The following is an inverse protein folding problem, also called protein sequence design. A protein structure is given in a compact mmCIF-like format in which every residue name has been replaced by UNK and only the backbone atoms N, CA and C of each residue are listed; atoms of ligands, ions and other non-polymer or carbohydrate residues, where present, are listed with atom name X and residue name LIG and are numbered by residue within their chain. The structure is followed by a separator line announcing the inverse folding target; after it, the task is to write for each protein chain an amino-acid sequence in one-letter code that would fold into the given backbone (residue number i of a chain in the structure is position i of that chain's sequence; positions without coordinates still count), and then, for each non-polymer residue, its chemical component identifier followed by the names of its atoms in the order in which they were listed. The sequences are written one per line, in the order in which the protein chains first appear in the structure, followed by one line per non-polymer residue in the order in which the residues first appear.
data_IF_283766502858
#
_entry.id   IF_283766502858
#
_cell.length_a   1.000
_cell.length_b   1.000
_cell.length_c   1.000
_cell.angle_alpha   90.00
_cell.angle_beta   90.00
_cell.angle_gamma   90.00
#
_symmetry.space_group_name_H-M   'P 1'
#
loop_
_entity.id
_entity.type
_entity.pdbx_description
1 polymer ?
#
# COMPACT_ATOMS: atom_id res chain seq x y z
N UNK A 1 -26.27 4.17 -12.81
CA UNK A 1 -25.66 4.09 -11.72
C UNK A 1 -25.24 3.21 -11.85
N UNK A 2 -23.43 3.19 -11.93
CA UNK A 2 -22.02 1.96 -11.98
C UNK A 2 -23.15 1.44 -11.43
N UNK A 3 -23.22 -0.23 -11.33
CA UNK A 3 -22.96 -1.86 -10.34
C UNK A 3 -22.38 -1.68 -9.44
N UNK A 4 -20.57 -0.91 -9.81
CA UNK A 4 -19.86 -0.89 -8.81
C UNK A 4 -19.75 -0.01 -7.37
N UNK A 5 -20.77 0.68 -7.11
CA UNK A 5 -21.39 1.75 -6.10
C UNK A 5 -22.10 0.57 -5.16
N UNK A 6 -23.15 -0.24 -5.18
CA UNK A 6 -23.04 -1.28 -4.67
C UNK A 6 -22.33 -2.14 -3.96
N UNK A 7 -21.30 -1.84 -3.72
CA UNK A 7 -20.31 -3.04 -3.36
C UNK A 7 -19.20 -1.99 -2.57
N UNK A 8 -19.42 -0.94 -2.52
CA UNK A 8 -18.56 0.03 -1.62
C UNK A 8 -19.26 0.48 -0.24
N UNK A 9 -18.76 0.04 1.19
CA UNK A 9 -19.78 0.57 2.32
C UNK A 9 -19.25 1.68 3.22
N UNK A 10 -19.14 2.54 1.78
CA UNK A 10 -18.09 3.84 2.09
C UNK A 10 -19.35 5.14 1.75
N UNK A 11 -19.73 5.57 1.97
CA UNK A 11 -20.33 7.06 1.86
C UNK A 11 -19.60 7.86 1.10
N UNK A 12 -20.08 9.00 0.15
CA UNK A 12 -19.62 10.08 -0.03
C UNK A 12 -18.57 10.26 0.31
N UNK A 13 -18.34 10.73 1.56
CA UNK A 13 -17.22 11.32 2.59
C UNK A 13 -16.37 10.12 2.64
N UNK A 14 -16.25 9.04 2.06
CA UNK A 14 -15.02 7.79 2.41
C UNK A 14 -15.01 7.60 3.92
N UNK A 15 -16.22 7.62 4.68
CA UNK A 15 -16.31 7.27 5.96
C UNK A 15 -17.71 5.67 6.00
N UNK A 16 -16.44 4.56 6.44
CA UNK A 16 -17.12 3.39 6.88
C UNK A 16 -18.38 3.85 7.46
N UNK A 17 -19.34 2.98 7.33
CA UNK A 17 -20.64 3.07 8.38
C UNK A 17 -20.36 2.04 9.75
N UNK A 18 -21.19 2.34 10.16
CA UNK A 18 -20.96 2.25 12.00
C UNK A 18 -19.73 0.70 11.81
N UNK A 19 -18.58 0.83 12.54
CA UNK A 19 -17.58 -0.57 12.26
C UNK A 19 -18.05 -1.54 12.80
N UNK A 20 -19.06 -1.64 13.80
CA UNK A 20 -19.81 -2.50 14.05
C UNK A 20 -20.83 -3.43 13.20
N UNK A 21 -20.87 -3.08 12.16
CA UNK A 21 -22.25 -3.95 11.27
C UNK A 21 -21.34 -4.03 9.93
N UNK A 22 -19.74 -3.90 10.05
CA UNK A 22 -18.88 -4.40 8.60
C UNK A 22 -18.89 -6.09 8.25
N UNK A 23 -18.95 -6.44 7.04
CA UNK A 23 -19.41 -7.97 7.42
C UNK A 23 -17.76 -8.36 7.73
N UNK A 24 -16.49 -7.71 7.28
CA UNK A 24 -15.04 -8.45 7.95
C UNK A 24 -15.12 -7.91 10.03
N UNK A 25 -16.08 -7.84 10.16
CA UNK A 25 -15.90 -7.59 11.70
C UNK A 25 -16.81 -8.31 12.52
N UNK A 26 -17.66 -8.63 11.97
CA UNK A 26 -19.31 -9.68 12.45
C UNK A 26 -19.31 -10.70 11.78
N UNK A 27 -18.61 -11.52 10.57
CA UNK A 27 -18.32 -12.91 10.61
C UNK A 27 -17.38 -13.18 10.85
N UNK A 28 -17.87 -14.07 12.10
CA UNK A 28 -16.99 -14.93 12.48
C UNK A 28 -16.23 -16.11 11.84
N UNK A 29 -16.24 -16.64 10.93
CA UNK A 29 -16.14 -17.59 9.93
C UNK A 29 -14.90 -16.61 9.06
N UNK A 30 -14.76 -15.43 8.64
CA UNK A 30 -13.76 -14.99 8.18
C UNK A 30 -12.80 -14.40 9.21
N UNK A 31 -13.64 -14.10 9.79
CA UNK A 31 -12.43 -13.71 11.66
C UNK A 31 -11.76 -14.79 11.10
N UNK A 32 -11.95 -15.80 11.93
CA UNK A 32 -11.41 -17.35 12.10
C UNK A 32 -10.42 -17.27 11.04
N UNK A 33 -10.80 -17.54 9.85
CA UNK A 33 -9.36 -17.94 8.58
C UNK A 33 -8.75 -16.78 9.00
N UNK A 34 -8.90 -15.39 9.13
CA UNK A 34 -7.86 -14.22 8.67
C UNK A 34 -7.06 -14.37 10.01
N UNK A 35 -7.49 -14.45 10.98
CA UNK A 35 -6.40 -14.61 12.41
C UNK A 35 -5.94 -15.93 12.34
N UNK A 36 -6.40 -17.65 11.55
CA UNK A 36 -5.20 -18.59 11.52
C UNK A 36 -4.65 -18.38 10.03
N UNK A 37 -4.92 -17.15 9.59
CA UNK A 37 -3.34 -16.49 8.56
C UNK A 37 -2.86 -16.24 9.28
N UNK A 38 -3.23 -14.88 9.88
CA UNK A 38 -2.24 -13.97 10.53
C UNK A 38 -1.52 -14.48 11.43
N UNK A 39 -1.74 -15.61 12.42
CA UNK A 39 -1.01 -16.12 13.16
C UNK A 39 0.45 -17.12 12.38
N UNK A 40 0.25 -17.26 11.52
CA UNK A 40 1.13 -18.28 10.53
C UNK A 40 2.88 -16.57 10.43
N UNK A 41 2.55 -16.03 10.51
CA UNK A 41 3.53 -14.83 10.87
C UNK A 41 4.38 -14.57 12.00
N UNK A 42 3.84 -15.38 13.14
CA UNK A 42 4.43 -15.14 14.82
C UNK A 42 5.71 -15.41 14.22
N UNK A 43 6.62 -14.46 14.71
CA UNK A 43 8.13 -14.98 14.58
C UNK A 43 8.51 -14.83 13.69
N UNK A 44 8.57 -14.89 12.33
CA UNK A 44 8.28 -15.30 11.28
C UNK A 44 9.71 -14.74 10.98
N UNK A 45 10.52 -14.92 10.40
CA UNK A 45 12.66 -14.22 10.43
C UNK A 45 12.55 -13.86 8.44
N UNK A 46 12.53 -12.63 8.49
CA UNK A 46 12.85 -12.14 7.13
C UNK A 46 13.58 -13.08 5.98
N UNK A 47 13.05 -13.31 4.93
CA UNK A 47 13.49 -14.55 3.99
C UNK A 47 13.87 -15.90 4.03
N UNK A 48 12.92 -16.18 5.23
CA UNK A 48 12.87 -17.85 5.68
C UNK A 48 11.97 -17.60 4.54
N UNK A 49 11.44 -19.61 4.50
CA UNK A 49 10.59 -20.08 3.39
C UNK A 49 9.21 -19.91 4.74
N UNK A 50 7.91 -20.06 4.02
CA UNK A 50 6.68 -19.56 4.53
C UNK A 50 5.77 -20.81 3.80
N UNK A 51 4.42 -21.20 4.36
CA UNK A 51 3.64 -22.33 3.69
C UNK A 51 2.61 -21.58 3.22
N UNK A 52 2.26 -21.63 1.41
CA UNK A 52 1.44 -21.58 0.93
C UNK A 52 0.16 -21.64 1.28
N UNK A 53 -0.78 -21.11 1.22
CA UNK A 53 -2.41 -21.00 1.28
C UNK A 53 -3.38 -21.82 0.52
N UNK A 54 -3.80 -22.50 0.97
CA UNK A 54 -4.93 -23.17 0.19
C UNK A 54 -6.75 -22.11 0.27
N UNK A 55 -6.30 -21.19 -0.58
CA UNK A 55 -7.80 -20.45 -1.18
C UNK A 55 -8.78 -21.12 -1.35
N UNK A 56 -9.54 -20.25 -1.32
CA UNK A 56 -11.15 -21.21 -1.40
C UNK A 56 -11.76 -20.53 -2.84
N UNK A 57 -12.70 -20.86 -3.39
CA UNK A 57 -13.01 -20.68 -4.76
C UNK A 57 -13.76 -19.09 -4.46
N UNK A 58 -14.30 -18.89 -3.26
CA UNK A 58 -14.68 -17.47 -2.97
C UNK A 58 -13.54 -16.45 -2.85
N UNK A 59 -12.53 -17.13 -2.31
CA UNK A 59 -11.31 -15.96 -1.86
C UNK A 59 -10.58 -15.63 -3.35
N UNK A 60 -10.61 -16.67 -4.11
CA UNK A 60 -10.07 -16.56 -5.67
C UNK A 60 -11.07 -15.66 -6.97
N UNK A 61 -12.95 -15.97 -6.08
CA UNK A 61 -13.80 -15.04 -6.99
C UNK A 61 -13.57 -13.55 -6.40
N UNK A 62 -13.27 -13.15 -5.20
CA UNK A 62 -13.16 -12.03 -4.54
C UNK A 62 -12.09 -11.63 -5.17
N UNK A 63 -11.11 -12.25 -5.48
CA UNK A 63 -9.71 -11.66 -6.05
C UNK A 63 -9.81 -11.26 -7.72
N UNK A 64 -10.99 -12.05 -8.46
CA UNK A 64 -11.18 -11.57 -10.08
C UNK A 64 -12.09 -10.31 -10.30
N UNK A 65 -13.27 -10.44 -9.09
CA UNK A 65 -14.10 -9.03 -9.28
C UNK A 65 -13.30 -7.95 -8.87
N UNK A 66 -11.89 -8.02 -7.97
CA UNK A 66 -11.05 -6.64 -7.61
C UNK A 66 -10.32 -6.66 -9.16
N UNK A 67 -9.59 -7.29 -9.25
CA UNK A 67 -8.73 -7.52 -10.74
C UNK A 67 -9.27 -6.52 -11.83
N UNK A 68 -10.88 -7.26 -12.10
CA UNK A 68 -11.54 -6.98 -13.29
C UNK A 68 -12.12 -5.52 -13.11
N UNK A 69 -12.90 -4.95 -11.77
CA UNK A 69 -12.68 -3.41 -11.54
C UNK A 69 -11.96 -2.32 -11.89
N UNK A 70 -10.72 -3.03 -10.85
CA UNK A 70 -9.64 -2.00 -11.05
C UNK A 70 -9.06 -1.59 -12.76
N UNK A 71 -9.32 -2.86 -13.47
CA UNK A 71 -8.57 -2.61 -15.43
C UNK A 71 -8.89 -1.37 -15.65
N UNK A 72 -10.38 -1.28 -15.83
CA UNK A 72 -10.48 0.29 -15.87
C UNK A 72 -10.20 1.35 -15.47
N UNK A 73 -10.14 1.37 -14.37
CA UNK A 73 -9.94 2.26 -13.19
C UNK A 73 -8.21 2.97 -13.50
N UNK A 74 -7.81 1.62 -13.33
CA UNK A 74 -6.24 2.17 -14.08
C UNK A 74 -6.04 2.85 -15.49
N UNK A 75 -6.76 2.22 -15.72
CA UNK A 75 -6.62 2.92 -17.53
C UNK A 75 -7.02 4.52 -17.18
N UNK A 76 -7.91 5.03 -16.86
CA UNK A 76 -8.24 6.43 -16.36
C UNK A 76 -8.03 7.40 -15.64
N UNK A 77 -6.78 6.75 -14.47
CA UNK A 77 -6.72 7.09 -13.00
C UNK A 77 -5.38 7.08 -13.14
N UNK A 78 -4.34 6.34 -13.21
CA UNK A 78 -3.32 5.76 -12.93
C UNK A 78 -2.28 6.30 -13.77
N UNK A 79 -0.91 6.99 -13.48
CA UNK A 79 -0.22 7.25 -14.74
C UNK A 79 0.82 6.58 -15.35
N UNK A 80 1.43 7.14 -16.54
CA UNK A 80 1.72 6.13 -17.10
C UNK A 80 2.93 5.04 -16.37
N UNK A 81 3.88 5.66 -15.37
CA UNK A 81 5.33 4.74 -14.82
C UNK A 81 4.07 3.54 -14.45
N UNK A 82 3.12 3.87 -13.90
CA UNK A 82 2.40 2.21 -13.55
C UNK A 82 1.90 1.39 -14.46
N UNK A 83 1.12 2.44 -15.21
CA UNK A 83 0.96 1.49 -16.31
C UNK A 83 1.58 0.67 -17.05
N UNK A 84 2.82 0.94 -17.28
CA UNK A 84 4.04 0.63 -17.83
C UNK A 84 4.08 -0.39 -16.68
N UNK A 85 4.71 -0.26 -15.46
CA UNK A 85 4.98 -1.62 -14.22
C UNK A 85 3.65 -2.53 -14.57
N UNK A 86 2.40 -2.45 -14.96
CA UNK A 86 1.30 -3.28 -14.57
C UNK A 86 1.49 -4.25 -15.71
N UNK A 87 1.46 -3.68 -17.42
CA UNK A 87 2.30 -4.40 -17.88
C UNK A 87 3.46 -5.40 -18.20
N UNK A 88 4.32 -5.02 -17.33
CA UNK A 88 5.13 -5.88 -16.79
C UNK A 88 5.51 -6.65 -15.75
N UNK A 89 4.17 -6.68 -14.39
CA UNK A 89 3.87 -7.17 -13.37
C UNK A 89 3.38 -8.68 -13.90
N UNK A 90 3.61 -9.33 -13.56
CA UNK A 90 3.49 -10.92 -13.87
C UNK A 90 2.40 -11.45 -12.70
N UNK A 91 1.65 -10.68 -12.65
CA UNK A 91 0.53 -10.87 -11.37
C UNK A 91 -1.07 -10.94 -12.03
N UNK A 92 -1.28 -12.45 -11.63
CA UNK A 92 -2.33 -13.37 -12.08
C UNK A 92 -3.73 -13.10 -11.73
N UNK A 93 -4.23 -12.80 -12.83
CA UNK A 93 -5.76 -12.34 -13.23
C UNK A 93 -7.11 -13.29 -12.40
N UNK A 94 -6.60 -14.35 -12.83
CA UNK A 94 -7.59 -15.58 -12.53
C UNK A 94 -7.80 -15.73 -10.67
N UNK A 95 -6.93 -15.78 -10.38
CA UNK A 95 -6.88 -16.16 -8.91
C UNK A 95 -5.90 -15.27 -8.05
N UNK A 96 -6.18 -15.44 -6.31
CA UNK A 96 -4.76 -15.15 -5.30
C UNK A 96 -3.62 -15.99 -5.67
N UNK A 97 -2.29 -15.46 -5.98
CA UNK A 97 -1.12 -15.97 -6.45
C UNK A 97 -0.79 -16.85 -4.85
N UNK A 98 0.04 -17.81 -4.92
CA UNK A 98 1.14 -17.86 -4.13
C UNK A 98 2.51 -16.36 -3.80
N UNK A 99 2.51 -16.49 -2.58
CA UNK A 99 4.07 -15.49 -2.79
C UNK A 99 5.21 -15.73 -3.48
N UNK A 100 5.21 -17.20 -3.39
CA UNK A 100 5.94 -18.29 -3.94
C UNK A 100 6.03 -18.03 -5.33
N UNK A 101 4.90 -18.21 -6.22
CA UNK A 101 4.93 -18.13 -7.59
C UNK A 101 5.26 -16.54 -8.27
N UNK A 102 5.11 -15.43 -7.37
CA UNK A 102 5.68 -14.32 -8.08
C UNK A 102 6.78 -13.87 -7.64
N UNK A 103 7.00 -14.46 -6.72
CA UNK A 103 8.43 -13.84 -6.23
C UNK A 103 9.63 -13.84 -7.19
N UNK A 104 9.93 -15.46 -7.64
CA UNK A 104 11.46 -15.16 -8.69
C UNK A 104 10.95 -14.12 -9.52
N UNK A 105 9.92 -13.71 -10.04
CA UNK A 105 9.60 -12.68 -11.39
C UNK A 105 10.24 -11.58 -10.77
N UNK A 106 9.89 -11.37 -9.20
CA UNK A 106 10.32 -9.78 -8.79
C UNK A 106 11.83 -9.73 -8.75
N UNK A 107 12.29 -10.46 -8.23
CA UNK A 107 13.43 -11.25 -7.92
C UNK A 107 14.15 -10.88 -9.54
N UNK A 108 13.81 -11.56 -9.86
CA UNK A 108 14.60 -11.71 -11.30
C UNK A 108 14.35 -9.82 -11.88
N UNK A 109 13.42 -9.08 -11.67
CA UNK A 109 13.68 -8.27 -12.50
C UNK A 109 13.82 -6.66 -11.64
N UNK A 110 13.95 -6.64 -9.84
CA UNK A 110 14.14 -5.83 -9.23
C UNK A 110 14.87 -6.17 -7.92
N UNK A 111 14.93 -7.19 -7.79
CA UNK A 111 15.65 -8.49 -6.54
C UNK A 111 14.88 -7.99 -5.50
N UNK A 112 13.61 -7.55 -5.38
CA UNK A 112 12.45 -7.80 -4.54
C UNK A 112 12.10 -9.01 -4.34
N UNK A 113 11.35 -9.79 -3.23
CA UNK A 113 10.72 -10.71 -2.80
C UNK A 113 10.04 -10.11 -1.68
N UNK A 114 8.71 -11.09 -1.40
CA UNK A 114 7.80 -11.06 -0.51
C UNK A 114 8.41 -11.59 0.83
N UNK A 115 7.97 -11.14 1.86
CA UNK A 115 8.31 -11.90 3.13
C UNK A 115 6.87 -11.89 4.15
N UNK A 116 6.60 -12.93 4.39
CA UNK A 116 4.99 -12.92 5.35
C UNK A 116 4.83 -12.24 6.61
N UNK A 117 3.89 -11.60 6.58
CA UNK A 117 3.40 -10.62 7.77
C UNK A 117 1.65 -11.55 7.75
N UNK A 118 1.84 -10.50 9.41
CA UNK A 118 0.25 -11.22 10.19
C UNK A 118 -0.66 -10.10 10.09
N UNK A 119 -0.17 -8.80 9.68
CA UNK A 119 -0.91 -7.94 10.11
C UNK A 119 0.26 -6.37 9.75
N UNK A 120 -0.62 -5.96 10.84
CA UNK A 120 0.71 -4.21 11.21
C UNK A 120 2.18 -5.11 11.38
N UNK A 121 2.85 -4.33 10.89
CA UNK A 121 4.21 -4.89 11.32
C UNK A 121 5.13 -3.72 11.77
N UNK A 122 6.07 -3.67 13.15
CA UNK A 122 6.25 -2.23 13.46
C UNK A 122 7.31 -1.77 12.38
N UNK A 123 7.43 -0.32 12.20
CA UNK A 123 7.88 0.29 11.27
C UNK A 123 9.43 0.20 11.20
N UNK A 124 10.10 -0.15 12.04
CA UNK A 124 11.93 -0.65 12.15
C UNK A 124 11.86 -1.84 10.86
N UNK A 125 10.98 -3.14 11.34
CA UNK A 125 10.89 -3.92 10.66
C UNK A 125 9.84 -4.15 9.05
N UNK A 126 9.31 -3.37 9.40
CA UNK A 126 8.89 -3.21 7.97
C UNK A 126 9.68 -2.43 6.81
N UNK A 127 10.27 -1.20 7.27
CA UNK A 127 10.54 -0.53 6.38
C UNK A 127 11.99 -0.93 6.09
N UNK A 128 12.59 -1.18 7.48
CA UNK A 128 14.02 -1.65 7.50
C UNK A 128 14.15 -3.12 6.47
N UNK A 129 13.00 -3.63 6.33
CA UNK A 129 13.46 -5.22 5.37
C UNK A 129 13.90 -4.17 3.77
N UNK A 130 12.99 -3.32 3.56
CA UNK A 130 12.96 -2.83 2.30
C UNK A 130 14.41 -2.37 1.53
N UNK A 131 15.29 -2.35 2.30
CA UNK A 131 16.72 -2.30 1.53
C UNK A 131 17.51 -3.40 1.37
N UNK A 132 17.26 -4.22 1.79
CA UNK A 132 17.65 -5.72 1.85
C UNK A 132 16.42 -6.18 0.81
N UNK A 133 15.62 -5.57 -0.13
CA UNK A 133 14.84 -6.07 -1.23
C UNK A 133 13.89 -7.14 -0.46
N UNK A 134 13.23 -7.00 0.72
CA UNK A 134 11.58 -7.63 1.17
C UNK A 134 10.73 -6.97 1.65
N UNK A 135 9.41 -6.95 1.06
CA UNK A 135 8.51 -5.95 1.40
C UNK A 135 7.21 -7.29 2.14
N UNK A 136 7.24 -6.85 3.07
CA UNK A 136 6.39 -7.41 4.19
C UNK A 136 4.62 -7.50 3.81
N UNK A 137 4.13 -8.87 3.10
CA UNK A 137 3.08 -8.83 2.47
C UNK A 137 2.05 -9.61 3.66
N UNK A 138 1.07 -9.78 3.27
CA UNK A 138 -0.53 -10.57 4.40
C UNK A 138 -0.62 -11.57 3.42
N UNK A 139 -1.56 -12.90 3.75
CA UNK A 139 -1.97 -13.75 2.75
C UNK A 139 -3.27 -13.90 3.11
N UNK A 140 -4.25 -13.08 4.38
CA UNK A 140 -5.38 -13.19 4.01
C UNK A 140 -6.17 -12.19 3.02
N UNK A 141 -7.13 -12.41 2.49
CA UNK A 141 -8.23 -11.69 1.42
C UNK A 141 -9.02 -11.25 2.06
N UNK A 142 -9.61 -9.83 1.53
CA UNK A 142 -10.94 -9.15 2.48
C UNK A 142 -12.09 -9.74 1.99
N UNK A 143 -13.45 -9.15 3.22
CA UNK A 143 -13.97 -10.18 3.01
C UNK A 143 -15.14 -9.77 1.67
N UNK A 144 -15.52 -11.11 1.40
CA UNK A 144 -16.05 -10.85 -0.38
C UNK A 144 -17.63 -10.11 -0.56
N UNK A 145 -18.15 -10.18 0.93
CA UNK A 145 -19.39 -8.60 0.58
C UNK A 145 -19.03 -7.51 0.80
N UNK A 146 -18.09 -6.95 0.72
CA UNK A 146 -17.59 -5.77 -0.01
C UNK A 146 -15.97 -5.91 -0.50
N UNK A 147 -16.33 -6.60 -1.76
CA UNK A 147 -14.85 -6.57 -2.44
C UNK A 147 -14.40 -5.36 -2.82
N UNK A 148 -14.97 -4.55 -3.31
CA UNK A 148 -13.97 -3.28 -3.51
C UNK A 148 -13.78 -2.31 -2.64
N UNK A 149 -13.27 -2.71 -1.27
CA UNK A 149 -12.90 -1.61 -0.50
C UNK A 149 -12.73 -2.81 0.66
N UNK A 150 -11.39 -2.22 1.54
CA UNK A 150 -10.55 -2.72 2.77
C UNK A 150 -10.48 -1.89 3.56
N UNK A 151 -10.72 -2.22 4.86
CA UNK A 151 -10.23 -1.13 6.10
C UNK A 151 -8.61 -1.25 6.35
N UNK A 152 -8.12 -2.70 5.59
CA UNK A 152 -7.12 -3.06 6.62
C UNK A 152 -6.21 -3.49 4.99
N UNK A 153 -4.79 -3.83 5.06
CA UNK A 153 -3.89 -4.01 4.18
C UNK A 153 -4.48 -5.66 4.01
N UNK A 154 -4.66 -6.25 2.21
CA UNK A 154 -5.11 -7.42 2.45
C UNK A 154 -3.93 -8.16 1.41
N UNK A 155 -4.30 -9.27 1.07
CA UNK A 155 -3.16 -9.73 -0.12
C UNK A 155 -3.36 -9.11 -1.66
N UNK A 156 -4.58 -8.68 -2.09
CA UNK A 156 -5.00 -8.10 -2.96
C UNK A 156 -4.47 -6.38 -3.10
N UNK A 157 -4.30 -5.78 -1.75
CA UNK A 157 -3.02 -4.53 -1.73
C UNK A 157 -2.06 -5.03 -1.74
N UNK A 158 -0.85 -5.81 -0.89
CA UNK A 158 0.30 -6.30 -0.69
C UNK A 158 0.49 -6.60 -2.15
N UNK A 159 -0.17 -7.73 -2.42
CA UNK A 159 -0.02 -8.23 -3.98
C UNK A 159 0.32 -7.49 -4.91
N UNK A 160 -1.17 -6.99 -5.09
CA UNK A 160 -1.47 -6.32 -6.38
C UNK A 160 -1.08 -4.94 -6.59
N UNK A 161 -1.19 -3.72 -5.61
CA UNK A 161 -0.55 -2.78 -5.01
C UNK A 161 0.57 -2.77 -5.66
N UNK A 162 1.54 -3.50 -4.57
CA UNK A 162 2.76 -3.14 -4.38
C UNK A 162 3.59 -4.02 -5.20
N UNK A 163 3.10 -5.61 -5.57
CA UNK A 163 3.85 -5.79 -6.78
C UNK A 163 3.88 -5.02 -7.59
N UNK A 164 2.62 -4.53 -8.55
CA UNK A 164 3.11 -3.33 -9.73
C UNK A 164 5.07 -2.29 -9.39
N UNK A 165 4.71 -1.80 -7.86
CA UNK A 165 6.01 -0.69 -7.83
C UNK A 165 6.85 -1.97 -7.56
N UNK A 166 6.86 -3.19 -7.45
CA UNK A 166 8.19 -4.02 -7.20
C UNK A 166 8.40 -4.80 -8.23
N UNK A 167 7.31 -4.31 -9.34
CA UNK A 167 7.94 -4.75 -10.52
C UNK A 167 8.69 -4.03 -11.64
N UNK A 168 8.94 -2.77 -11.17
CA UNK A 168 9.52 -1.04 -11.33
C UNK A 168 10.43 -1.20 -10.71
N UNK A 169 11.94 -1.28 -11.42
CA UNK A 169 13.32 -0.82 -10.88
C UNK A 169 12.90 0.71 -10.49
N UNK A 170 12.51 1.77 -11.13
CA UNK A 170 12.53 3.11 -10.40
C UNK A 170 11.38 3.21 -9.37
N UNK A 171 10.69 2.96 -9.52
CA UNK A 171 9.59 2.63 -8.34
C UNK A 171 10.47 1.77 -6.82
N UNK A 172 10.59 0.48 -7.33
CA UNK A 172 11.34 -0.61 -6.10
C UNK A 172 12.59 0.32 -5.27
N UNK A 173 13.51 1.45 -6.01
CA UNK A 173 14.15 1.93 -5.49
C UNK A 173 13.91 2.66 -4.90
N UNK A 174 12.73 3.75 -4.55
CA UNK A 174 12.64 4.25 -3.28
C UNK A 174 11.83 3.56 -2.58
N UNK A 175 11.61 2.47 -2.30
CA UNK A 175 11.70 1.27 -1.27
C UNK A 175 12.57 1.10 -0.22
N UNK A 176 13.51 1.02 -1.55
CA UNK A 176 15.20 0.94 -0.56
C UNK A 176 15.77 2.37 -0.37
N UNK A 177 15.44 3.13 -0.66
CA UNK A 177 15.69 4.71 -0.01
C UNK A 177 15.41 4.45 1.36
N UNK A 178 13.77 4.41 1.02
CA UNK A 178 13.10 4.76 2.34
C UNK A 178 13.66 3.33 3.36
N UNK A 179 14.48 2.38 3.44
CA UNK A 179 14.39 1.31 3.77
C UNK A 179 16.10 1.41 4.40
N UNK A 180 16.81 2.40 3.59
CA UNK A 180 18.28 2.50 4.17
C UNK A 180 18.05 3.48 5.26
N UNK A 181 16.89 4.43 4.61
CA UNK A 181 17.03 5.73 5.84
C UNK A 181 16.62 5.11 7.42
N UNK A 182 15.57 4.11 7.09
CA UNK A 182 14.89 3.61 8.31
C UNK A 182 15.86 2.74 9.17
N UNK A 183 17.02 1.99 8.39
CA UNK A 183 17.82 1.52 9.19
C UNK A 183 18.76 2.02 9.86
N UNK A 184 19.14 3.51 9.68
CA UNK A 184 20.01 4.56 9.86
C UNK A 184 19.45 5.56 11.15
N UNK A 185 18.40 4.90 11.62
CA UNK A 185 17.38 5.48 12.39
C UNK A 185 17.16 4.41 13.91
N UNK A 186 16.51 5.01 15.04
CA UNK A 186 16.22 3.94 16.27
C UNK A 186 15.18 4.42 17.11
N UNK A 187 14.65 5.18 16.53
CA UNK A 187 13.71 5.79 17.72
C UNK A 187 12.52 5.84 17.14
N UNK A 188 11.38 5.54 17.57
CA UNK A 188 10.18 5.36 17.01
C UNK A 188 9.52 6.53 16.56
N UNK A 189 9.60 7.72 16.81
CA UNK A 189 10.00 9.35 16.33
C UNK A 189 10.24 9.67 14.85
N UNK A 190 11.52 9.24 14.77
CA UNK A 190 12.12 8.72 13.28
C UNK A 190 11.63 8.09 12.17
N UNK A 191 11.20 6.80 12.98
CA UNK A 191 10.92 5.81 12.14
C UNK A 191 9.20 6.42 11.47
N UNK A 192 8.15 6.86 12.42
CA UNK A 192 7.11 7.47 12.25
C UNK A 192 7.23 8.81 11.59
N UNK A 193 7.88 9.64 10.91
CA UNK A 193 7.66 10.60 10.27
C UNK A 193 8.53 9.41 8.91
N UNK A 194 9.40 9.07 9.22
CA UNK A 194 9.34 7.94 7.79
C UNK A 194 8.16 7.25 7.20
N UNK A 195 7.50 6.55 7.99
CA UNK A 195 6.58 5.92 8.03
C UNK A 195 4.89 6.76 7.59
N UNK A 196 5.27 7.93 7.60
CA UNK A 196 4.52 9.20 7.05
C UNK A 196 4.93 9.82 5.47
N UNK A 197 6.15 9.41 5.10
CA UNK A 197 6.58 10.01 4.11
C UNK A 197 6.46 8.93 3.62
N UNK A 198 6.36 7.61 3.35
CA UNK A 198 6.02 6.49 2.96
C UNK A 198 4.81 6.23 2.46
N UNK A 199 3.71 6.85 3.90
CA UNK A 199 2.04 6.45 2.99
C UNK A 199 2.08 7.61 2.33
N UNK A 200 1.74 8.85 2.58
CA UNK A 200 1.73 9.72 1.48
C UNK A 200 2.16 9.98 -0.15
N UNK A 201 3.25 8.68 -0.11
CA UNK A 201 4.22 8.49 -1.06
C UNK A 201 3.87 7.48 -1.92
N UNK A 202 4.36 6.51 -1.15
CA UNK A 202 4.54 5.15 -1.91
C UNK A 202 2.92 4.33 -2.01
N UNK A 203 2.19 4.57 -0.91
CA UNK A 203 0.44 4.09 -0.39
C UNK A 203 -0.09 5.25 -1.35
N UNK A 204 -0.29 6.71 -0.94
CA UNK A 204 -1.32 7.09 -1.45
C UNK A 204 -0.84 8.26 -2.13
N UNK A 205 0.23 8.05 -2.87
CA UNK A 205 0.97 9.01 -4.00
C UNK A 205 0.44 9.60 -5.30
N UNK A 206 0.43 10.83 -5.48
CA UNK A 206 0.01 11.09 -7.39
C UNK A 206 1.16 11.68 -7.63
N UNK A 207 0.96 11.46 -8.99
CA UNK A 207 2.08 12.58 -9.99
C UNK A 207 1.26 13.28 -10.81
N UNK A 208 1.56 14.22 -11.28
CA UNK A 208 0.78 15.25 -11.87
C UNK A 208 1.63 15.21 -13.69
N UNK A 209 0.46 14.68 -14.73
CA UNK A 209 0.57 14.22 -16.02
C UNK A 209 -0.34 15.28 -17.03
N UNK A 210 0.22 16.52 -17.40
CA UNK A 210 -0.33 17.21 -18.28
C UNK A 210 -1.07 17.90 -17.64
N UNK A 211 -0.62 18.22 -16.17
CA UNK A 211 -1.62 19.19 -15.59
C UNK A 211 -2.96 18.45 -14.65
N UNK A 212 -2.76 17.12 -14.96
CA UNK A 212 -4.06 16.34 -14.35
C UNK A 212 -3.53 15.41 -13.55
N UNK A 213 -3.56 15.54 -11.89
CA UNK A 213 -3.01 14.31 -11.12
C UNK A 213 -3.49 12.55 -11.71
N UNK A 214 -2.41 12.25 -11.27
CA UNK A 214 -2.54 10.29 -11.84
C UNK A 214 -2.48 9.40 -10.27
N UNK A 215 -2.98 8.36 -10.12
CA UNK A 215 -2.43 7.74 -9.10
C UNK A 215 -1.16 7.13 -9.14
N UNK A 216 -0.37 7.08 -8.61
CA UNK A 216 0.48 5.95 -8.41
C UNK A 216 0.44 4.95 -7.24
N UNK A 217 0.24 5.68 -5.72
CA UNK A 217 0.61 5.00 -4.65
C UNK A 217 -0.27 3.72 -4.54
N UNK A 218 0.38 2.76 -4.43
CA UNK A 218 -0.13 1.16 -3.98
C UNK A 218 -1.50 0.97 -3.44
N UNK A 219 -2.06 1.83 -2.34
CA UNK A 219 -2.95 1.76 -1.36
C UNK A 219 -4.30 2.11 -2.57
N UNK A 220 -4.03 3.18 -3.71
CA UNK A 220 -4.88 3.72 -4.45
C UNK A 220 -4.81 2.44 -5.61
N UNK A 221 -3.97 2.35 -5.64
CA UNK A 221 -4.15 1.28 -7.02
C UNK A 221 -4.84 0.03 -6.59
N UNK A 222 -5.02 -0.73 -5.53
CA UNK A 222 -5.69 -1.67 -4.74
C UNK A 222 -7.19 -1.29 -4.03
N UNK A 223 -7.59 -0.57 -4.53
CA UNK A 223 -9.08 0.30 -3.78
C UNK A 223 -9.39 0.90 -4.85
N UNK A 224 -10.84 -0.15 -5.67
CA UNK A 224 -11.41 1.02 -6.09
C UNK A 224 -12.51 2.04 -5.83
N UNK A 225 -12.98 2.13 -4.98
CA UNK A 225 -13.23 3.23 -4.57
C UNK A 225 -12.23 4.31 -3.86
N UNK A 226 -11.19 4.30 -3.71
CA UNK A 226 -10.02 5.63 -3.48
C UNK A 226 -10.06 6.45 -4.83
N UNK A 227 -9.09 5.22 -5.61
CA UNK A 227 -8.59 5.53 -6.76
C UNK A 227 -9.55 6.47 -7.65
N UNK A 228 -11.16 5.59 -7.87
CA UNK A 228 -12.06 6.38 -8.73
C UNK A 228 -12.95 7.76 -7.92
N UNK A 229 -12.18 7.77 -6.55
CA UNK A 229 -12.58 8.87 -5.41
C UNK A 229 -11.69 9.99 -5.63
N UNK A 230 -10.23 9.86 -6.27
CA UNK A 230 -9.20 10.96 -6.16
C UNK A 230 -9.63 12.35 -6.48
N UNK A 231 -10.29 12.62 -7.57
CA UNK A 231 -10.82 13.62 -8.00
C UNK A 231 -11.90 14.79 -6.78
N UNK A 232 -11.98 14.23 -6.04
CA UNK A 232 -12.78 14.75 -4.54
C UNK A 232 -12.35 15.00 -3.62
N UNK A 233 -10.87 14.97 -3.99
CA UNK A 233 -9.92 14.71 -2.37
C UNK A 233 -9.13 16.77 -2.83
N UNK A 234 -8.99 16.83 -2.07
CA UNK A 234 -7.76 18.25 -1.98
C UNK A 234 -6.47 17.30 -2.01
N UNK A 235 -5.96 17.67 -2.90
CA UNK A 235 -4.51 17.70 -3.74
C UNK A 235 -3.59 18.81 -3.65
N UNK A 236 -2.81 18.29 -3.08
CA UNK A 236 -1.52 19.33 -2.87
C UNK A 236 -0.14 18.88 -3.63
N UNK A 237 0.81 19.86 -4.09
CA UNK A 237 1.74 19.67 -4.78
C UNK A 237 2.44 18.95 -3.58
N UNK A 238 3.45 18.09 -4.11
CA UNK A 238 4.16 17.48 -3.05
C UNK A 238 5.15 18.27 -2.66
N UNK A 239 5.20 18.59 -1.33
CA UNK A 239 6.10 18.83 -0.07
C UNK A 239 6.37 17.80 0.63
N UNK A 240 7.52 17.22 1.19
CA UNK A 240 8.06 16.28 1.89
C UNK A 240 7.84 16.40 3.27
N UNK A 241 8.29 17.57 4.04
CA UNK A 241 7.32 18.27 4.95
C UNK A 241 6.12 18.40 5.33
N UNK A 242 5.53 18.74 4.72
CA UNK A 242 3.95 18.48 4.68
C UNK A 242 3.52 17.01 5.05
N UNK A 243 4.00 16.64 3.75
CA UNK A 243 3.16 14.91 4.01
C UNK A 243 3.71 14.29 5.26
N UNK A 244 5.19 14.74 5.77
CA UNK A 244 5.70 14.31 6.96
C UNK A 244 5.27 14.79 8.08
N UNK A 245 4.41 15.63 7.94
CA UNK A 245 3.09 16.54 9.13
C UNK A 245 2.37 16.17 8.90
N UNK A 246 1.57 15.07 8.18
CA UNK A 246 0.01 15.35 8.15
C UNK A 246 0.00 14.12 8.71
N UNK A 247 -1.13 14.08 9.59
CA UNK A 247 -1.77 12.73 10.34
C UNK A 247 -2.81 11.80 9.46
N UNK A 248 -2.31 10.87 9.31
CA UNK A 248 -3.40 9.73 8.67
C UNK A 248 -4.12 8.66 9.33
N UNK A 249 -5.35 8.17 8.88
CA UNK A 249 -6.12 6.88 9.32
C UNK A 249 -5.96 5.61 8.47
N UNK A 250 -5.71 5.22 8.83
CA UNK A 250 -5.37 3.40 7.79
C UNK A 250 -7.19 3.09 7.74
N UNK A 251 -7.47 2.79 8.47
CA UNK A 251 -9.41 2.46 8.25
C UNK A 251 -9.94 3.42 7.40
N UNK A 252 -9.92 4.87 7.12
CA UNK A 252 -11.08 5.71 6.21
C UNK A 252 -10.04 6.48 4.71
N UNK A 253 -10.63 6.90 3.91
CA UNK A 253 -10.36 7.74 3.05
C UNK A 253 -9.29 8.78 3.28
N UNK A 254 -8.09 8.60 2.65
CA UNK A 254 -7.17 10.08 3.06
C UNK A 254 -7.84 11.42 2.47
N UNK A 255 -8.18 12.41 2.99
CA UNK A 255 -8.97 13.78 2.88
C UNK A 255 -7.50 14.53 1.77
N UNK A 256 -6.65 14.39 2.41
CA UNK A 256 -5.66 15.26 1.60
C UNK A 256 -4.31 14.56 0.70
N UNK A 257 -4.14 14.18 -0.90
CA UNK A 257 -3.42 13.53 -1.13
C UNK A 257 -2.16 14.84 -1.61
N UNK A 258 -0.84 14.41 -2.20
CA UNK A 258 -0.18 14.86 -2.28
C UNK A 258 0.47 14.11 -3.82
N UNK A 259 0.89 15.28 -5.00
CA UNK A 259 0.86 15.01 -6.17
C UNK A 259 2.34 15.49 -6.17
N UNK A 260 3.19 14.51 -6.72
CA UNK A 260 4.55 15.02 -7.42
C UNK A 260 4.20 15.38 -9.03
N UNK A 261 5.11 16.91 -9.02
CA UNK A 261 5.17 17.74 -10.51
C UNK A 261 5.86 16.63 -11.84
N UNK A 262 6.33 15.25 -11.50
CA UNK A 262 6.85 14.23 -12.39
C UNK A 262 7.46 13.25 -11.25
N UNK A 263 7.60 11.93 -11.97
CA UNK A 263 7.84 10.87 -11.51
C UNK A 263 9.91 11.17 -10.95
N UNK A 264 10.64 11.99 -11.54
CA UNK A 264 11.79 12.26 -11.32
C UNK A 264 11.72 13.72 -10.16
N UNK A 265 10.70 14.31 -9.91
CA UNK A 265 10.32 15.20 -9.12
C UNK A 265 10.28 14.53 -7.33
N UNK A 266 9.33 13.18 -7.53
CA UNK A 266 9.16 11.99 -6.86
C UNK A 266 10.65 12.02 -6.27
N UNK A 267 11.14 11.02 -7.03
CA UNK A 267 12.70 10.66 -6.88
C UNK A 267 13.67 11.46 -6.13
N UNK A 268 14.14 12.79 -6.76
CA UNK A 268 14.75 13.83 -5.83
C UNK A 268 13.85 14.38 -4.71
N UNK A 269 12.84 13.92 -4.69
CA UNK A 269 12.19 14.71 -3.21
C UNK A 269 12.40 13.63 -2.24
N UNK A 270 11.72 12.29 -2.20
CA UNK A 270 12.21 11.39 -1.80
C UNK A 270 13.70 10.98 -1.64
N UNK A 271 14.86 11.02 -2.29
CA UNK A 271 16.51 11.11 -2.36
C UNK A 271 16.95 11.80 -1.27
N UNK A 272 16.64 13.21 -1.77
CA UNK A 272 16.99 14.05 -1.07
C UNK A 272 16.37 14.09 0.59
N UNK A 273 15.67 13.91 1.07
CA UNK A 273 14.79 13.88 2.28
C UNK A 273 15.17 12.97 2.91
N UNK A 274 15.30 11.62 2.60
CA UNK A 274 16.57 10.50 2.80
C UNK A 274 17.54 10.23 2.59
N UNK A 275 18.45 11.54 1.87
CA UNK A 275 19.77 11.39 1.91
C UNK A 275 20.26 11.64 3.79
N UNK A 276 19.75 12.86 4.28
CA UNK A 276 19.93 13.69 5.15
C UNK A 276 18.75 13.38 6.29
N UNK A 277 17.99 12.58 6.46
CA UNK A 277 17.43 11.94 7.16
C UNK A 277 18.05 11.28 8.35
N UNK A 278 18.09 11.38 9.63
CA UNK A 278 18.66 10.98 10.51
C UNK A 278 17.62 11.56 12.00
N UNK A 279 17.76 11.02 13.56
CA UNK A 279 17.10 11.07 14.35
C UNK A 279 16.93 12.57 14.55
N UNK A 280 17.50 13.54 14.05
CA UNK A 280 17.19 14.70 14.79
C UNK A 280 16.63 15.85 13.87
N UNK A 281 15.63 14.82 12.83
CA UNK A 281 15.33 15.60 11.32
C UNK A 281 13.83 16.26 11.99
N UNK A 282 13.58 15.25 12.70
CA UNK A 282 12.17 16.04 13.32
C UNK A 282 12.06 16.95 13.51
N UNK A 283 13.24 17.64 14.84
CA UNK A 283 13.36 18.69 15.19
C UNK A 283 14.00 19.68 14.66
N UNK A 284 14.80 19.35 13.57
CA UNK A 284 15.53 20.36 12.58
C UNK A 284 14.46 20.66 11.49
N UNK A 285 13.57 19.68 11.44
CA UNK A 285 12.15 20.51 10.66
C UNK A 285 11.03 20.83 10.98
N UNK A 286 10.97 20.98 12.35
CA UNK A 286 9.95 21.50 13.20
C UNK A 286 8.70 19.80 13.06
N UNK A 287 9.01 19.08 12.47
CA UNK A 287 7.94 18.23 11.77
C UNK A 287 7.42 17.86 13.62
N UNK A 288 5.88 17.71 13.92
CA UNK A 288 4.99 17.31 14.85
C UNK A 288 5.45 15.87 15.21
N UNK A 289 5.32 15.60 16.63
CA UNK A 289 4.64 14.19 17.03
C UNK A 289 3.24 14.13 17.22
N UNK A 290 2.82 12.73 16.25
CA UNK A 290 1.48 12.85 16.16
C UNK A 290 1.48 11.22 16.41
N UNK A 291 0.18 11.33 17.29
CA UNK A 291 -0.46 9.87 17.58
C UNK A 291 0.06 8.76 16.90
N UNK A 292 0.20 7.77 17.28
CA UNK A 292 1.23 6.14 16.21
C UNK A 292 -0.28 5.33 16.39
N UNK A 293 -1.37 5.48 17.42
CA UNK A 293 -2.48 4.56 17.19
C UNK A 293 -3.42 5.41 15.73
N UNK A 294 -3.55 4.86 14.31
CA UNK A 294 -3.77 5.43 13.72
C UNK A 294 -5.02 4.50 12.46
N UNK A 295 -5.52 3.72 13.93
CA UNK A 295 -6.76 2.67 13.66
C UNK A 295 -7.92 3.73 13.31
#
# INVERSE_FOLDING_TARGET
MSTARKYTPISAEGRLGRANEHPGRCDHVYRQRRDALAARAENHQVGTPYPGVAYTEEEHRTWRTVHRALAPAHRAHACREVLAALADAEIPAEGVPQHTDITPGLRARTGFALTLAGGVVPNERFLGAMEHGYFHAVQFVRHPAVPLYTPEPDVLHDVFGHGIHLSSPRIAELYRVIGRAANRVRTPEALDILSRVYWYTLEYGLITESGVPKAYGAALLSSYGEIAAQDAREVRELDICQAASTPYRISSYQSVLFAARSFSHLEDAIGAFCAEFDEDTGERLGLPSLPRDRS
#
